data_IF_089554810656
#
_entry.id   IF_089554810656
#
_cell.length_a   1.000
_cell.length_b   1.000
_cell.length_c   1.000
_cell.angle_alpha   90.00
_cell.angle_beta   90.00
_cell.angle_gamma   90.00
#
_symmetry.space_group_name_H-M   'P 1'
#
loop_
_entity.id
_entity.type
_entity.pdbx_description
1 polymer ?
#
# COMPACT_ATOMS: atom_id res chain seq x y z
N UNK A 1 0.01 5.11 21.25
CA UNK A 1 0.44 4.75 22.33
C UNK A 1 0.38 2.86 22.50
N UNK A 2 -0.32 2.57 21.45
CA UNK A 2 -0.71 0.99 21.52
C UNK A 2 0.37 0.48 20.61
N UNK A 3 0.78 1.42 19.66
CA UNK A 3 2.14 0.91 18.72
C UNK A 3 3.10 0.56 19.46
N UNK A 4 3.67 1.31 20.40
CA UNK A 4 4.62 1.88 21.30
C UNK A 4 5.07 0.41 22.13
N UNK A 5 3.65 0.44 22.76
CA UNK A 5 3.70 -1.19 23.36
C UNK A 5 3.53 -2.25 22.91
N UNK A 6 2.89 -2.43 21.44
CA UNK A 6 3.39 -3.59 20.74
C UNK A 6 4.97 -3.75 20.34
N UNK A 7 5.50 -2.51 19.70
CA UNK A 7 7.03 -2.63 19.48
C UNK A 7 7.88 -3.05 21.12
N UNK A 8 7.72 -2.97 22.25
CA UNK A 8 7.88 -2.95 23.36
C UNK A 8 7.76 -4.37 23.66
N UNK A 9 7.02 -4.81 23.38
CA UNK A 9 6.47 -6.60 23.84
C UNK A 9 7.30 -7.48 22.46
N UNK A 10 7.28 -6.56 21.54
CA UNK A 10 7.80 -7.81 20.02
C UNK A 10 9.39 -7.49 20.61
N UNK A 11 10.49 -6.64 21.42
CA UNK A 11 11.07 -6.57 21.10
C UNK A 11 11.77 -7.69 22.41
N UNK A 12 11.02 -7.39 23.59
CA UNK A 12 11.48 -8.03 24.86
C UNK A 12 11.14 -9.64 24.95
N UNK A 13 10.52 -10.31 24.03
CA UNK A 13 9.81 -11.75 23.62
C UNK A 13 11.28 -11.77 22.28
N UNK A 14 11.80 -11.14 21.85
CA UNK A 14 13.12 -11.03 20.91
C UNK A 14 14.33 -11.53 21.76
N UNK A 15 14.55 -10.66 22.85
CA UNK A 15 15.55 -10.74 23.52
C UNK A 15 16.10 -11.76 24.41
N UNK A 16 14.33 -11.73 25.08
CA UNK A 16 14.02 -12.94 26.16
C UNK A 16 14.18 -14.61 25.40
N UNK A 17 14.06 -14.56 24.07
CA UNK A 17 14.21 -16.15 23.12
C UNK A 17 15.71 -15.99 23.27
N UNK A 18 16.38 -15.22 23.01
CA UNK A 18 17.85 -15.20 22.34
C UNK A 18 18.75 -15.77 24.01
N UNK A 19 18.51 -14.82 24.97
CA UNK A 19 18.51 -15.43 26.27
C UNK A 19 18.62 -16.60 26.25
N UNK A 20 16.77 -17.44 26.66
CA UNK A 20 17.01 -18.78 26.98
C UNK A 20 17.82 -19.64 25.48
N UNK A 21 17.79 -19.37 24.60
CA UNK A 21 18.14 -20.35 23.19
C UNK A 21 19.98 -19.91 23.22
N UNK A 22 20.53 -19.25 23.84
CA UNK A 22 21.93 -18.92 24.17
C UNK A 22 22.30 -19.87 25.61
N UNK A 23 22.13 -19.75 26.72
CA UNK A 23 21.50 -20.41 27.54
C UNK A 23 21.26 -22.06 27.42
N UNK A 24 20.55 -22.79 26.55
CA UNK A 24 20.09 -23.70 26.25
C UNK A 24 21.64 -24.57 25.45
N UNK A 25 22.05 -23.59 24.36
CA UNK A 25 23.03 -23.56 23.48
C UNK A 25 24.62 -24.44 24.74
N UNK A 26 24.62 -23.46 25.99
CA UNK A 26 25.91 -23.24 26.79
C UNK A 26 26.71 -21.89 26.40
N UNK A 27 26.13 -21.01 25.23
CA UNK A 27 26.80 -19.84 25.18
C UNK A 27 27.00 -19.00 26.38
N UNK A 28 25.67 -19.11 27.08
CA UNK A 28 25.49 -17.91 28.22
C UNK A 28 24.99 -18.71 29.51
N UNK A 29 25.38 -18.52 30.46
CA UNK A 29 24.99 -18.62 31.65
C UNK A 29 23.37 -18.61 31.93
N UNK A 30 22.53 -19.36 32.39
CA UNK A 30 21.60 -19.31 32.85
C UNK A 30 20.99 -18.11 34.15
N UNK A 31 19.75 -17.31 33.74
CA UNK A 31 19.45 -16.89 35.36
C UNK A 31 19.91 -17.52 36.67
N UNK A 32 19.91 -17.01 37.31
CA UNK A 32 20.40 -17.97 39.11
C UNK A 32 19.59 -16.98 40.00
N UNK A 33 18.84 -17.68 40.07
CA UNK A 33 17.76 -17.19 41.37
C UNK A 33 17.20 -18.06 42.39
N UNK A 34 17.62 -17.39 43.93
CA UNK A 34 17.53 -18.46 45.11
C UNK A 34 15.78 -18.39 45.28
N UNK A 35 15.28 -19.02 45.18
CA UNK A 35 13.66 -19.44 45.05
C UNK A 35 13.84 -20.46 46.42
N UNK A 36 12.77 -20.31 47.42
CA UNK A 36 12.02 -21.96 47.94
C UNK A 36 10.50 -21.68 48.53
N UNK A 37 10.22 -22.92 48.65
CA UNK A 37 8.79 -22.93 48.54
C UNK A 37 8.31 -24.10 49.87
N UNK A 38 8.03 -23.71 50.85
CA UNK A 38 7.80 -24.55 52.41
C UNK A 38 8.71 -24.90 52.79
N UNK A 39 10.00 -24.24 52.83
CA UNK A 39 11.19 -24.46 53.41
C UNK A 39 12.21 -25.72 53.02
N UNK A 40 11.83 -26.32 51.72
CA UNK A 40 12.36 -26.57 50.55
C UNK A 40 12.99 -25.79 49.34
N UNK A 41 14.14 -25.45 49.21
CA UNK A 41 15.15 -25.12 48.27
C UNK A 41 15.12 -25.64 46.55
N UNK A 42 14.31 -24.47 46.12
CA UNK A 42 13.88 -24.98 44.55
C UNK A 42 14.92 -24.98 43.62
N UNK A 43 15.70 -26.38 43.27
CA UNK A 43 16.74 -26.48 42.52
C UNK A 43 16.57 -25.60 40.81
N UNK A 44 17.20 -25.09 40.39
CA UNK A 44 17.25 -24.13 38.89
C UNK A 44 16.06 -23.30 39.09
N UNK A 45 15.66 -22.79 40.14
CA UNK A 45 14.18 -21.60 40.24
C UNK A 45 14.58 -20.79 38.77
N UNK A 46 15.94 -20.25 38.75
CA UNK A 46 15.94 -19.37 37.66
C UNK A 46 15.67 -20.00 36.08
N UNK A 47 16.12 -20.73 35.58
CA UNK A 47 15.92 -21.84 34.27
C UNK A 47 14.58 -21.63 34.37
N UNK A 48 13.81 -22.30 35.33
CA UNK A 48 12.40 -22.20 35.46
C UNK A 48 11.43 -21.04 35.15
N UNK A 49 12.35 -19.98 35.62
CA UNK A 49 11.92 -18.37 35.64
C UNK A 49 12.05 -17.94 34.22
N UNK A 50 13.10 -18.07 33.26
CA UNK A 50 13.26 -17.67 32.37
C UNK A 50 12.57 -18.16 31.19
N UNK A 51 12.42 -19.65 31.42
CA UNK A 51 11.37 -20.23 30.25
C UNK A 51 10.10 -20.31 30.55
N UNK A 52 9.40 -19.55 31.58
CA UNK A 52 7.92 -19.44 31.77
C UNK A 52 8.51 -17.98 31.24
N UNK A 53 8.77 -17.40 31.38
CA UNK A 53 8.87 -15.86 31.07
C UNK A 53 9.03 -15.39 29.50
N UNK A 54 9.48 -16.11 29.00
CA UNK A 54 10.26 -16.50 27.25
C UNK A 54 9.22 -16.92 26.56
N UNK A 55 8.22 -18.05 27.20
CA UNK A 55 7.40 -18.74 26.41
C UNK A 55 5.91 -17.51 26.68
N UNK A 56 5.78 -16.94 27.56
CA UNK A 56 4.89 -15.87 28.28
C UNK A 56 4.61 -15.04 26.79
N UNK A 57 6.02 -13.99 27.04
CA UNK A 57 6.28 -13.39 25.78
C UNK A 57 6.14 -13.71 24.82
N UNK A 58 6.52 -15.22 24.03
CA UNK A 58 5.91 -15.47 22.81
C UNK A 58 4.59 -15.67 22.41
N UNK A 59 3.81 -16.14 23.88
CA UNK A 59 2.29 -16.31 23.22
C UNK A 59 1.99 -14.60 22.93
N UNK A 60 2.28 -13.79 23.54
CA UNK A 60 1.86 -12.47 23.82
C UNK A 60 2.04 -11.98 22.29
N UNK A 61 3.35 -12.32 22.08
CA UNK A 61 3.86 -11.44 20.46
C UNK A 61 2.61 -12.01 19.24
N UNK A 62 2.18 -13.50 19.63
CA UNK A 62 1.46 -14.69 18.57
C UNK A 62 0.30 -13.79 18.68
N UNK A 63 -0.54 -13.03 19.60
CA UNK A 63 -1.58 -12.69 20.12
C UNK A 63 -1.64 -10.92 19.14
N UNK A 64 -0.14 -10.63 19.30
CA UNK A 64 -0.61 -9.17 18.64
C UNK A 64 -1.05 -8.81 17.09
N UNK A 65 -1.03 -10.15 15.81
CA UNK A 65 -1.38 -9.51 14.76
C UNK A 65 -2.73 -9.76 14.67
N UNK A 66 -3.98 -10.42 15.67
CA UNK A 66 -5.19 -10.14 15.72
C UNK A 66 -5.55 -9.25 15.98
N UNK A 67 -5.05 -8.97 17.26
CA UNK A 67 -5.81 -7.03 17.18
C UNK A 67 -5.52 -6.05 16.54
N UNK A 68 -4.38 -6.09 16.05
CA UNK A 68 -3.97 -5.08 14.93
C UNK A 68 -5.16 -5.28 13.73
N UNK A 69 -5.47 -6.48 13.39
CA UNK A 69 -6.79 -6.98 12.23
C UNK A 69 -8.01 -6.62 12.69
N UNK A 70 -8.11 -6.30 14.16
CA UNK A 70 -9.55 -6.12 14.94
C UNK A 70 -9.85 -4.80 14.49
N UNK A 71 -8.52 -4.09 15.04
CA UNK A 71 -8.48 -2.12 15.23
C UNK A 71 -8.41 -1.41 13.62
N UNK A 72 -7.97 -2.29 12.63
CA UNK A 72 -8.40 -2.14 11.23
C UNK A 72 -9.77 -1.94 11.18
N UNK A 73 -10.20 -3.34 11.03
CA UNK A 73 -11.98 -3.32 11.23
C UNK A 73 -12.87 -2.14 11.64
N UNK A 74 -12.74 -1.97 12.58
CA UNK A 74 -13.26 -1.16 13.13
C UNK A 74 -12.73 0.39 13.03
N UNK A 75 -11.90 0.40 12.38
CA UNK A 75 -11.64 2.01 11.74
C UNK A 75 -12.44 2.12 10.02
N UNK A 76 -12.53 1.16 9.49
CA UNK A 76 -13.07 0.71 8.31
C UNK A 76 -14.58 1.06 8.40
N UNK A 77 -15.18 0.12 9.35
CA UNK A 77 -16.89 0.52 9.86
C UNK A 77 -17.04 1.77 10.14
N UNK A 78 -16.39 2.04 10.74
CA UNK A 78 -16.37 4.07 11.49
C UNK A 78 -16.26 4.80 10.06
N UNK A 79 -15.69 4.70 8.86
CA UNK A 79 -15.30 5.67 7.86
C UNK A 79 -16.73 5.71 6.77
N UNK A 80 -17.26 4.41 7.49
CA UNK A 80 -18.73 4.49 6.22
C UNK A 80 -20.27 5.12 6.90
N UNK A 81 -19.67 5.69 8.01
CA UNK A 81 -21.12 6.31 8.80
C UNK A 81 -20.81 8.09 8.49
N UNK A 82 -21.87 8.62 7.11
CA UNK A 82 -21.31 9.86 6.99
C UNK A 82 -21.29 10.71 7.97
N UNK A 83 -20.47 11.75 8.15
CA UNK A 83 -19.98 12.36 9.14
C UNK A 83 -20.72 13.98 8.72
N UNK A 84 -21.03 14.25 10.21
CA UNK A 84 -22.12 15.36 9.89
C UNK A 84 -21.21 16.82 9.41
N UNK A 85 -19.68 16.75 9.06
CA UNK A 85 -18.77 17.00 8.89
C UNK A 85 -18.85 17.21 6.99
N UNK A 86 -18.98 15.97 6.85
CA UNK A 86 -19.28 15.73 5.01
C UNK A 86 -20.76 16.42 5.01
N UNK A 87 -21.64 16.13 5.36
CA UNK A 87 -22.71 16.86 5.13
C UNK A 87 -22.88 18.04 5.21
N UNK A 88 -22.19 18.84 6.31
CA UNK A 88 -21.99 20.46 6.17
C UNK A 88 -20.88 21.00 5.34
N UNK A 89 -20.06 20.10 4.77
CA UNK A 89 -18.91 20.49 3.50
C UNK A 89 -20.32 20.72 2.23
N UNK A 90 -20.50 19.15 2.21
CA UNK A 90 -21.64 19.02 0.84
C UNK A 90 -22.72 20.11 0.85
N UNK A 91 -23.56 20.85 2.00
CA UNK A 91 -24.22 21.96 2.13
C UNK A 91 -23.80 23.15 1.84
N UNK A 92 -22.71 23.29 2.27
CA UNK A 92 -21.77 24.68 2.19
C UNK A 92 -21.67 24.88 0.94
N UNK A 93 -21.19 23.93 0.32
CA UNK A 93 -20.67 23.55 -1.66
C UNK A 93 -21.77 23.88 -2.21
N UNK A 94 -23.16 23.40 -1.81
CA UNK A 94 -23.94 23.64 -2.97
C UNK A 94 -24.82 24.99 -2.11
N UNK A 95 -25.02 25.50 -1.22
CA UNK A 95 -25.06 26.89 -0.62
C UNK A 95 -24.32 27.75 -1.50
N UNK A 96 -23.38 27.66 -1.37
CA UNK A 96 -22.61 28.82 -2.19
C UNK A 96 -22.62 28.53 -3.36
N UNK A 97 -22.60 27.92 -4.02
CA UNK A 97 -23.04 27.58 -6.11
C UNK A 97 -24.31 28.16 -5.72
N UNK A 98 -25.47 28.06 -5.19
CA UNK A 98 -26.89 29.09 -4.88
C UNK A 98 -26.81 30.52 -5.35
N UNK A 99 -25.94 30.68 -3.50
CA UNK A 99 -25.97 32.09 -3.81
C UNK A 99 -25.25 32.99 -4.71
N UNK A 100 -24.10 32.28 -5.69
CA UNK A 100 -23.94 32.63 -6.58
C UNK A 100 -24.54 32.93 -7.57
N UNK A 101 -25.06 31.84 -7.80
CA UNK A 101 -26.20 31.99 -9.31
C UNK A 101 -27.54 33.15 -8.67
N UNK A 102 -28.21 33.42 -7.60
CA UNK A 102 -28.98 34.38 -7.37
C UNK A 102 -28.13 35.17 -7.17
N UNK A 103 -26.59 36.16 -7.22
CA UNK A 103 -26.18 36.64 -7.34
C UNK A 103 -26.05 37.51 -9.03
N UNK A 104 -25.68 36.17 -9.60
CA UNK A 104 -25.59 36.01 -11.02
C UNK A 104 -26.83 37.07 -11.61
N UNK A 105 -28.00 36.64 -11.09
CA UNK A 105 -29.49 37.54 -11.78
C UNK A 105 -29.44 38.50 -12.11
N UNK A 106 -29.12 39.17 -10.32
CA UNK A 106 -29.02 40.79 -9.75
C UNK A 106 -28.23 41.34 -10.69
N UNK A 107 -26.99 40.78 -11.42
CA UNK A 107 -26.06 41.28 -11.95
C UNK A 107 -26.28 41.53 -13.42
N UNK A 108 -26.91 40.26 -13.91
CA UNK A 108 -27.56 40.94 -15.35
C UNK A 108 -28.66 41.84 -15.25
N UNK A 109 -29.84 41.55 -14.65
CA UNK A 109 -30.56 42.64 -14.56
C UNK A 109 -30.11 43.79 -13.94
N UNK A 110 -29.22 44.23 -13.74
CA UNK A 110 -28.17 45.25 -13.21
C UNK A 110 -27.64 45.93 -14.82
N UNK A 111 -27.57 44.99 -16.07
CA UNK A 111 -26.55 45.08 -17.10
C UNK A 111 -27.88 45.43 -17.90
N UNK A 112 -28.56 45.07 -17.72
CA UNK A 112 -29.65 45.07 -18.90
C UNK A 112 -30.50 46.56 -18.39
N UNK A 113 -30.82 46.84 -17.33
CA UNK A 113 -30.81 48.16 -16.76
C UNK A 113 -29.89 49.60 -17.20
N UNK A 114 -28.78 49.40 -16.72
CA UNK A 114 -28.00 50.38 -17.19
C UNK A 114 -27.95 50.82 -18.73
N UNK A 115 -28.23 49.27 -19.56
CA UNK A 115 -28.58 49.28 -21.28
C UNK A 115 -29.59 50.23 -21.63
N UNK A 116 -30.71 50.08 -20.92
CA UNK A 116 -31.99 50.22 -20.98
C UNK A 116 -31.41 52.24 -20.58
N UNK A 117 -30.80 52.50 -19.56
CA UNK A 117 -31.11 53.77 -19.73
C UNK A 117 -29.51 54.63 -20.46
N UNK A 118 -28.86 54.08 -20.84
CA UNK A 118 -27.84 54.38 -22.00
C UNK A 118 -28.47 54.35 -23.68
N UNK A 119 -29.63 53.13 -23.39
CA UNK A 119 -30.17 53.83 -25.35
C UNK A 119 -31.47 55.06 -24.88
N UNK A 120 -32.05 55.14 -23.81
CA UNK A 120 -33.06 56.67 -23.72
C UNK A 120 -32.10 57.53 -23.68
N UNK A 121 -31.07 57.40 -23.18
CA UNK A 121 -30.10 59.21 -23.11
C UNK A 121 -29.38 58.70 -24.86
N UNK A 122 -29.75 58.43 -25.59
CA UNK A 122 -28.94 58.11 -26.75
C UNK A 122 -30.09 59.62 -27.99
N UNK A 123 -29.32 60.69 -28.52
CA UNK A 123 -29.79 61.75 -28.83
C UNK A 123 -30.93 61.37 -30.28
N UNK A 124 -31.04 60.11 -30.56
CA UNK A 124 -31.89 59.34 -31.65
C UNK A 124 -32.80 58.43 -31.14
N UNK A 125 -32.64 57.45 -30.29
CA UNK A 125 -33.65 56.93 -29.39
C UNK A 125 -34.27 56.96 -28.85
N UNK A 126 -33.97 58.05 -27.93
CA UNK A 126 -34.88 58.25 -26.33
C UNK A 126 -36.25 58.44 -26.70
N UNK A 127 -36.66 58.62 -27.90
CA UNK A 127 -38.68 59.01 -28.73
C UNK A 127 -39.08 57.64 -28.49
N UNK A 128 -38.25 56.04 -28.72
CA UNK A 128 -39.18 55.25 -28.72
C UNK A 128 -39.88 54.72 -27.70
N UNK A 129 -40.71 54.05 -28.23
CA UNK A 129 -41.60 53.26 -27.17
C UNK A 129 -41.03 52.75 -26.10
N UNK A 130 -41.18 52.29 -24.72
CA UNK A 130 -40.22 52.41 -23.71
C UNK A 130 -39.79 50.55 -23.90
N UNK A 131 -40.94 49.58 -24.53
CA UNK A 131 -41.16 48.14 -24.76
C UNK A 131 -39.95 47.80 -25.81
N UNK A 132 -39.66 49.07 -26.54
CA UNK A 132 -38.72 48.57 -27.79
C UNK A 132 -37.38 49.07 -27.22
N UNK A 133 -37.38 49.78 -25.93
CA UNK A 133 -35.70 49.82 -25.89
C UNK A 133 -35.72 48.85 -24.58
N UNK A 134 -36.27 48.28 -24.18
CA UNK A 134 -36.08 47.06 -23.24
C UNK A 134 -35.78 46.00 -24.40
N UNK A 135 -36.35 45.33 -25.57
CA UNK A 135 -36.19 44.33 -26.27
C UNK A 135 -34.87 44.36 -26.96
N UNK A 136 -34.28 45.97 -27.04
CA UNK A 136 -33.33 46.39 -27.91
C UNK A 136 -31.95 46.13 -26.50
N UNK A 137 -32.15 46.29 -25.19
CA UNK A 137 -31.21 46.02 -24.29
C UNK A 137 -31.17 44.54 -24.37
N UNK A 138 -32.34 44.06 -24.18
CA UNK A 138 -31.93 42.63 -23.83
C UNK A 138 -31.38 41.51 -24.80
N UNK A 139 -31.81 42.10 -26.38
CA UNK A 139 -30.82 42.03 -27.21
C UNK A 139 -29.07 41.64 -27.63
N UNK A 140 -29.14 43.43 -26.83
CA UNK A 140 -27.88 44.11 -27.06
C UNK A 140 -26.61 42.82 -25.79
N UNK A 141 -27.84 42.82 -24.63
CA UNK A 141 -26.72 41.73 -23.61
C UNK A 141 -26.32 40.87 -24.05
N UNK A 142 -27.41 40.13 -24.64
CA UNK A 142 -27.07 38.75 -24.97
C UNK A 142 -26.08 38.56 -26.24
N UNK A 143 -25.96 39.59 -26.95
CA UNK A 143 -24.99 39.78 -27.98
C UNK A 143 -23.86 40.02 -27.68
N UNK A 144 -23.64 40.83 -26.77
CA UNK A 144 -22.09 41.27 -25.99
C UNK A 144 -21.32 39.88 -25.61
N UNK A 145 -22.50 39.12 -24.99
CA UNK A 145 -22.14 38.32 -24.57
C UNK A 145 -21.43 36.83 -25.15
N UNK A 146 -22.02 36.79 -26.29
CA UNK A 146 -22.22 36.15 -27.60
C UNK A 146 -20.68 36.36 -28.13
N UNK A 147 -20.58 38.00 -28.54
CA UNK A 147 -19.42 38.45 -29.06
C UNK A 147 -18.12 38.23 -28.64
N UNK A 148 -18.37 38.46 -26.50
CA UNK A 148 -17.14 37.90 -26.12
C UNK A 148 -16.38 36.89 -26.05
N UNK A 149 -17.69 35.58 -25.99
CA UNK A 149 -17.07 34.48 -25.59
C UNK A 149 -16.98 33.62 -27.06
N UNK A 150 -17.22 34.08 -28.17
CA UNK A 150 -17.02 33.98 -29.58
C UNK A 150 -16.17 35.06 -30.15
N UNK A 151 -15.10 36.21 -29.86
CA UNK A 151 -14.31 37.02 -30.37
C UNK A 151 -13.34 36.12 -30.78
N UNK A 152 -12.86 36.57 -32.06
CA UNK A 152 -11.60 36.09 -33.12
C UNK A 152 -10.62 35.84 -32.36
N UNK A 153 -10.30 36.58 -30.84
CA UNK A 153 -9.10 36.88 -30.15
C UNK A 153 -9.24 35.60 -29.05
N UNK A 154 -10.45 35.08 -28.62
CA UNK A 154 -10.75 34.27 -27.53
C UNK A 154 -10.66 33.09 -28.58
N UNK A 155 -11.17 32.57 -29.67
CA UNK A 155 -11.29 31.41 -30.87
C UNK A 155 -9.53 31.33 -31.03
N UNK A 156 -9.00 31.99 -31.36
CA UNK A 156 -7.62 32.09 -31.59
C UNK A 156 -6.88 31.20 -30.58
N UNK A 157 -7.15 31.99 -29.47
CA UNK A 157 -6.25 31.70 -27.98
C UNK A 157 -6.96 30.58 -27.73
N UNK A 158 -7.44 29.78 -27.97
CA UNK A 158 -8.60 28.56 -27.67
C UNK A 158 -7.40 27.50 -28.69
N UNK A 159 -7.75 27.64 -29.83
CA UNK A 159 -6.77 26.79 -30.97
C UNK A 159 -5.24 26.98 -31.05
N UNK A 160 -4.88 28.01 -30.22
CA UNK A 160 -3.62 27.97 -29.70
C UNK A 160 -3.35 26.64 -28.37
N UNK A 161 -4.18 26.85 -27.76
CA UNK A 161 -4.38 25.63 -26.47
C UNK A 161 -4.31 24.63 -26.85
N UNK A 162 -5.25 23.87 -28.01
CA UNK A 162 -5.15 22.76 -28.54
C UNK A 162 -4.62 22.19 -28.65
N UNK A 163 -3.54 23.04 -30.03
CA UNK A 163 -2.42 22.97 -30.56
C UNK A 163 -1.15 22.70 -29.64
N UNK A 164 -0.89 23.48 -28.70
CA UNK A 164 0.01 23.21 -27.54
C UNK A 164 -0.49 21.64 -26.87
N UNK A 165 -1.84 21.82 -26.38
CA UNK A 165 -1.89 20.31 -25.82
C UNK A 165 -1.87 19.19 -26.89
N UNK A 166 -1.77 19.41 -28.29
CA UNK A 166 -1.30 18.28 -29.53
C UNK A 166 0.04 18.20 -29.34
N UNK A 167 1.33 18.94 -29.02
CA UNK A 167 2.31 19.04 -29.24
C UNK A 167 2.81 18.33 -27.80
N UNK A 168 2.13 19.23 -26.46
CA UNK A 168 2.77 18.32 -25.52
C UNK A 168 2.33 16.61 -25.20
N UNK A 169 1.05 15.92 -25.71
CA UNK A 169 0.95 14.65 -25.89
C UNK A 169 1.65 13.77 -26.74
N UNK A 170 2.01 14.43 -28.31
CA UNK A 170 3.02 14.13 -29.03
C UNK A 170 4.50 13.63 -28.34
N UNK A 171 5.04 14.80 -27.60
CA UNK A 171 6.38 14.31 -26.65
C UNK A 171 5.76 13.37 -25.69
N UNK A 172 4.64 13.20 -25.16
CA UNK A 172 4.48 12.37 -23.84
C UNK A 172 4.95 10.77 -25.06
N UNK A 173 4.41 10.86 -25.99
CA UNK A 173 3.85 9.51 -26.50
C UNK A 173 5.25 9.31 -26.71
N UNK A 174 6.35 9.69 -27.50
CA UNK A 174 7.45 9.60 -27.28
C UNK A 174 8.25 9.10 -26.41
N UNK A 175 8.00 9.90 -24.97
CA UNK A 175 8.41 9.30 -23.67
C UNK A 175 8.28 8.27 -23.23
N UNK A 176 6.58 7.96 -24.08
CA UNK A 176 6.62 6.32 -23.59
C UNK A 176 7.17 5.56 -23.79
N UNK A 177 7.18 5.99 -25.46
CA UNK A 177 7.95 4.88 -26.32
C UNK A 177 9.33 4.10 -26.08
N UNK A 178 10.13 5.36 -25.94
CA UNK A 178 11.20 5.14 -25.17
C UNK A 178 11.46 4.63 -23.88
N UNK A 179 10.22 4.72 -22.75
CA UNK A 179 10.28 4.17 -21.61
C UNK A 179 10.19 2.39 -21.67
N UNK A 180 9.65 2.52 -22.74
CA UNK A 180 8.78 0.94 -23.87
C UNK A 180 9.96 0.01 -23.92
N UNK A 181 10.96 0.80 -25.07
CA UNK A 181 11.87 0.40 -25.20
C UNK A 181 13.30 -0.19 -24.15
N UNK A 182 13.17 0.60 -23.70
CA UNK A 182 14.18 0.89 -21.95
C UNK A 182 13.43 -0.91 -21.66
N UNK A 183 12.24 -0.64 -21.37
CA UNK A 183 11.83 -1.96 -20.05
C UNK A 183 12.36 -3.04 -21.28
N UNK A 184 12.07 -2.90 -22.43
CA UNK A 184 12.09 -4.04 -23.25
C UNK A 184 13.56 -4.86 -23.62
N UNK A 185 14.65 -3.77 -23.15
CA UNK A 185 15.54 -4.35 -22.78
C UNK A 185 16.50 -4.04 -21.74
N UNK A 186 16.02 -4.00 -21.04
CA UNK A 186 16.28 -5.05 -19.36
C UNK A 186 15.66 -6.05 -18.91
N UNK A 187 14.46 -6.52 -20.04
CA UNK A 187 14.08 -7.68 -19.93
C UNK A 187 15.00 -8.49 -20.63
N UNK A 188 15.62 -8.45 -21.67
CA UNK A 188 16.73 -9.37 -22.37
C UNK A 188 17.61 -9.16 -21.30
N UNK A 189 18.37 -8.22 -21.19
CA UNK A 189 19.45 -8.38 -20.20
C UNK A 189 19.27 -8.92 -19.05
N UNK A 190 18.09 -9.13 -18.26
CA UNK A 190 18.05 -10.19 -17.17
C UNK A 190 17.72 -11.74 -17.69
N UNK A 191 16.81 -11.73 -19.04
CA UNK A 191 17.43 -13.48 -19.58
C UNK A 191 18.93 -13.82 -20.01
N UNK A 192 19.41 -12.49 -20.77
CA UNK A 192 20.83 -13.11 -20.99
C UNK A 192 21.75 -13.62 -19.46
N UNK A 193 21.63 -12.77 -18.59
CA UNK A 193 22.22 -12.67 -17.58
C UNK A 193 21.74 -14.41 -16.81
N UNK A 194 20.36 -14.56 -17.03
CA UNK A 194 19.93 -15.89 -16.53
C UNK A 194 20.37 -16.83 -17.36
N UNK A 195 20.68 -17.19 -18.13
CA UNK A 195 21.43 -17.80 -19.38
C UNK A 195 23.03 -18.06 -18.81
N UNK A 196 23.49 -16.53 -19.11
CA UNK A 196 24.72 -16.85 -18.12
C UNK A 196 25.59 -17.43 -17.07
N UNK A 197 24.36 -17.32 -16.16
CA UNK A 197 24.49 -17.79 -14.65
C UNK A 197 24.28 -19.35 -14.49
N UNK A 198 23.51 -19.62 -15.38
CA UNK A 198 23.18 -21.49 -15.83
C UNK A 198 24.28 -21.98 -16.15
N UNK A 199 25.20 -21.38 -17.41
CA UNK A 199 26.24 -21.62 -17.60
C UNK A 199 27.68 -21.61 -16.69
N UNK A 200 27.56 -20.81 -16.06
CA UNK A 200 28.58 -20.77 -15.19
C UNK A 200 28.31 -21.63 -14.01
N UNK A 201 27.68 -21.83 -13.46
CA UNK A 201 26.96 -23.27 -12.64
C UNK A 201 27.69 -24.41 -13.14
N UNK A 202 27.44 -24.57 -14.40
CA UNK A 202 27.64 -25.63 -15.06
C UNK A 202 29.22 -25.70 -15.08
N UNK A 203 29.54 -24.86 -15.88
CA UNK A 203 31.53 -24.73 -15.08
C UNK A 203 31.94 -24.89 -14.56
N UNK A 204 31.22 -24.34 -13.26
CA UNK A 204 31.52 -24.18 -11.84
C UNK A 204 31.70 -25.94 -11.37
N UNK A 205 30.47 -26.88 -11.73
CA UNK A 205 30.05 -27.82 -11.41
C UNK A 205 31.57 -28.86 -12.30
N UNK A 206 31.98 -28.80 -13.11
CA UNK A 206 32.48 -29.25 -14.04
C UNK A 206 34.00 -29.21 -13.65
N UNK A 207 34.57 -28.00 -13.14
CA UNK A 207 36.06 -28.04 -12.80
C UNK A 207 35.89 -28.13 -10.96
N UNK A 208 34.79 -28.33 -10.07
CA UNK A 208 34.92 -28.99 -9.04
C UNK A 208 34.94 -30.78 -9.24
N UNK A 209 34.38 -31.54 -10.18
CA UNK A 209 34.56 -32.69 -10.46
C UNK A 209 35.56 -32.97 -11.20
N UNK A 210 35.99 -32.32 -12.07
CA UNK A 210 37.85 -32.47 -12.43
C UNK A 210 38.50 -32.27 -11.20
N UNK A 211 38.58 -31.63 -10.18
CA UNK A 211 39.47 -31.30 -9.20
C UNK A 211 39.45 -32.21 -8.25
N UNK A 212 38.35 -32.77 -8.10
CA UNK A 212 37.83 -33.92 -7.04
C UNK A 212 38.78 -35.26 -7.64
N UNK A 213 38.26 -35.34 -9.27
CA UNK A 213 39.34 -36.16 -9.65
C UNK A 213 40.86 -36.46 -9.99
N UNK A 214 41.25 -35.60 -9.33
CA UNK A 214 42.79 -35.05 -9.54
C UNK A 214 43.56 -35.54 -8.33
N UNK A 215 42.78 -35.26 -7.31
CA UNK A 215 42.61 -34.84 -5.45
C UNK A 215 43.11 -36.22 -5.14
N UNK A 216 42.69 -37.42 -5.39
CA UNK A 216 43.31 -38.61 -5.02
C UNK A 216 44.98 -38.96 -5.76
N UNK A 217 44.99 -38.59 -6.71
CA UNK A 217 46.70 -38.41 -7.50
C UNK A 217 47.47 -37.94 -6.95
N UNK A 218 46.96 -37.16 -6.23
CA UNK A 218 47.91 -35.56 -5.34
C UNK A 218 47.74 -36.45 -4.03
N UNK A 219 47.68 -37.15 -3.78
CA UNK A 219 47.46 -38.44 -2.16
C UNK A 219 46.42 -37.52 -1.10
N UNK A 220 45.44 -36.34 -1.41
CA UNK A 220 44.40 -36.01 -0.77
C UNK A 220 43.32 -37.10 -0.96
N UNK A 221 42.66 -37.43 0.05
CA UNK A 221 41.27 -38.51 0.48
C UNK A 221 40.45 -37.04 0.15
N UNK A 222 39.57 -37.08 -0.50
CA UNK A 222 38.18 -36.86 -0.47
C UNK A 222 37.35 -37.86 0.50
N UNK A 223 37.11 -37.44 1.70
CA UNK A 223 35.82 -38.30 2.52
C UNK A 223 34.21 -37.54 1.55
N UNK A 224 34.18 -38.27 0.57
CA UNK A 224 32.84 -38.12 0.14
C UNK A 224 31.32 -38.75 0.87
N UNK A 225 30.93 -38.40 2.23
CA UNK A 225 30.07 -38.82 2.78
C UNK A 225 29.13 -38.02 2.49
N UNK A 226 28.59 -39.45 1.37
CA UNK A 226 26.97 -39.26 1.25
C UNK A 226 26.26 -40.24 2.04
N UNK A 227 25.60 -39.78 3.29
CA UNK A 227 24.96 -40.26 4.31
C UNK A 227 23.65 -40.66 3.91
N UNK A 228 23.09 -41.58 3.22
CA UNK A 228 21.65 -42.29 3.06
C UNK A 228 22.23 -44.03 3.73
N UNK A 229 21.07 -43.95 4.89
CA UNK A 229 20.88 -45.49 5.25
C UNK A 229 21.83 -45.61 6.50
N UNK A 230 21.16 -45.28 7.74
CA UNK A 230 20.77 -45.98 8.84
C UNK A 230 21.36 -47.02 9.08
N UNK A 231 22.77 -47.00 10.05
CA UNK A 231 22.30 -48.43 11.08
C UNK A 231 21.45 -47.84 12.75
N UNK A 232 20.70 -48.61 12.38
CA UNK A 232 19.58 -48.77 13.23
C UNK A 232 20.55 -49.69 14.69
N UNK A 233 20.49 -48.71 15.80
CA UNK A 233 20.92 -49.73 17.02
C UNK A 233 18.97 -49.25 17.79
N UNK A 234 18.91 -50.65 17.88
CA UNK A 234 17.13 -50.62 18.44
C UNK A 234 17.29 -49.63 19.98
N UNK A 235 16.51 -48.68 20.11
CA UNK A 235 15.83 -48.82 21.86
C UNK A 235 14.92 -49.23 21.77
N UNK A 236 14.35 -49.13 23.36
CA UNK A 236 12.98 -50.47 23.70
C UNK A 236 11.61 -49.71 23.59
N UNK A 237 10.59 -49.84 22.91
CA UNK A 237 9.95 -49.64 22.66
C UNK A 237 8.89 -49.27 23.70
N UNK A 238 8.32 -47.99 23.95
CA UNK A 238 7.03 -47.70 24.47
C UNK A 238 5.56 -47.48 23.98
N UNK A 239 4.80 -48.04 24.64
CA UNK A 239 3.31 -48.56 23.87
C UNK A 239 2.57 -47.55 23.26
N UNK A 240 2.04 -47.68 22.20
CA UNK A 240 0.89 -47.22 21.81
C UNK A 240 -0.07 -47.03 22.49
N UNK A 241 -0.61 -45.74 22.06
CA UNK A 241 -2.23 -44.83 22.47
C UNK A 241 -3.18 -45.37 21.09
N UNK A 242 -3.98 -45.58 21.63
CA UNK A 242 -4.77 -46.03 20.71
C UNK A 242 -6.03 -45.59 19.32
N UNK A 243 -6.03 -45.41 17.98
CA UNK A 243 -6.98 -45.19 16.82
C UNK A 243 -8.30 -44.33 17.08
N UNK A 244 -8.64 -43.55 16.97
CA UNK A 244 -9.75 -42.98 17.09
C UNK A 244 -10.64 -43.49 15.28
N UNK A 245 -12.27 -43.96 15.69
CA UNK A 245 -12.81 -44.34 14.99
C UNK A 245 -13.08 -43.44 13.49
N UNK A 246 -13.69 -43.85 12.29
CA UNK A 246 -14.09 -43.07 11.65
C UNK A 246 -15.15 -42.42 11.07
N UNK A 247 -15.94 -41.41 11.06
CA UNK A 247 -17.27 -40.72 11.25
C UNK A 247 -18.02 -41.30 9.88
N UNK A 248 -19.17 -41.67 9.98
CA UNK A 248 -20.06 -41.95 8.94
C UNK A 248 -20.69 -41.20 7.78
N UNK A 249 -20.34 -41.64 6.44
CA UNK A 249 -20.82 -40.78 5.09
C UNK A 249 -22.50 -40.89 5.22
N UNK A 250 -22.77 -39.86 5.35
CA UNK A 250 -24.38 -40.02 4.70
C UNK A 250 -24.95 -40.64 3.22
N UNK A 251 -25.73 -40.89 3.40
CA UNK A 251 -26.41 -41.61 2.01
C UNK A 251 -27.21 -40.78 1.34
N UNK A 252 -26.86 -40.89 -0.04
CA UNK A 252 -27.59 -40.10 -1.30
C UNK A 252 -28.80 -40.61 -1.58
N UNK A 253 -29.90 -39.12 -1.50
CA UNK A 253 -31.00 -39.37 -2.26
C UNK A 253 -31.15 -38.05 -3.08
#
# INVERSE_FOLDING_TARGET
>A
MQVLVMGVVLIAALVLSVLSVGAMIGAMPWLEIYASAGGQQIAQAGMYLQVGATVTFILLALYLPATTRIMQLEKSHREFAVSMDDVARAYRVSHEADRKRLFRIGSEFDSVRERITHLRDHPDLGALEPDILELAAQMSHTSRDLAKVYSDTSVERARGFLRQRQEEIDTFLETIALAKKTTEDMRHWMQQIETEEHVVETQLAALEADLMALLPELGFEVATEVADDAIVVPMPQKARTPARPPFPSKPER
#
